data_IF_723698921301
#
_entry.id   IF_723698921301
#
_cell.length_a   1.000
_cell.length_b   1.000
_cell.length_c   1.000
_cell.angle_alpha   90.00
_cell.angle_beta   90.00
_cell.angle_gamma   90.00
#
_symmetry.space_group_name_H-M   'P 1'
#
loop_
_entity.id
_entity.type
_entity.pdbx_description
1 polymer ?
#
# COMPACT_ATOMS: atom_id res chain seq x y z
N UNK A 1 -10.30 -5.64 13.30
CA UNK A 1 -8.84 -5.29 12.78
C UNK A 1 -8.29 -3.78 13.31
N UNK A 2 -9.27 -2.77 13.38
CA UNK A 2 -8.86 -1.46 14.22
C UNK A 2 -9.77 -1.63 15.17
N UNK A 3 -8.69 -1.37 16.30
CA UNK A 3 -9.09 -1.24 17.78
C UNK A 3 -10.17 0.38 17.77
N UNK A 4 -10.67 0.73 18.98
CA UNK A 4 -11.70 2.04 18.91
C UNK A 4 -10.70 2.94 19.30
N UNK A 5 -9.30 3.24 19.65
CA UNK A 5 -8.10 4.45 19.73
C UNK A 5 -7.70 4.00 19.01
N UNK A 6 -7.15 3.46 17.80
CA UNK A 6 -6.68 3.37 16.91
C UNK A 6 -7.94 4.34 15.32
N UNK A 7 -8.58 3.69 16.09
CA UNK A 7 -10.08 4.27 14.82
C UNK A 7 -10.50 5.65 15.24
N UNK A 8 -10.02 6.14 16.53
CA UNK A 8 -10.60 7.68 17.13
C UNK A 8 -9.37 8.45 16.46
N UNK A 9 -8.11 7.80 16.16
CA UNK A 9 -6.98 8.31 15.66
C UNK A 9 -6.62 9.17 14.63
N UNK A 10 -7.40 8.19 13.79
CA UNK A 10 -7.27 8.28 12.55
C UNK A 10 -8.63 9.16 12.00
N UNK A 11 -9.62 9.09 12.61
CA UNK A 11 -10.71 10.27 12.32
C UNK A 11 -10.30 11.63 12.80
N UNK A 12 -9.68 11.70 13.96
CA UNK A 12 -9.20 12.99 14.72
C UNK A 12 -7.87 13.39 13.36
N UNK A 13 -7.01 12.89 12.36
CA UNK A 13 -5.55 13.14 11.90
C UNK A 13 -6.71 13.77 10.88
N UNK A 14 -7.64 13.31 10.42
CA UNK A 14 -8.34 14.09 8.84
C UNK A 14 -8.78 15.45 9.47
N UNK A 15 -9.48 15.49 10.74
CA UNK A 15 -10.52 16.77 11.30
C UNK A 15 -9.18 17.41 11.48
N UNK A 16 -7.56 17.16 12.20
CA UNK A 16 -6.46 18.21 12.04
C UNK A 16 -5.95 18.30 10.70
N UNK A 17 -6.09 18.02 9.64
CA UNK A 17 -5.86 18.34 8.31
C UNK A 17 -6.48 19.00 8.08
N UNK A 18 -8.15 18.72 7.64
CA UNK A 18 -8.86 20.08 7.36
C UNK A 18 -8.33 21.50 8.54
N UNK A 19 -8.59 21.07 9.63
CA UNK A 19 -8.03 22.58 10.27
C UNK A 19 -6.89 23.10 9.72
N UNK A 20 -5.97 22.25 9.81
CA UNK A 20 -4.78 22.87 9.31
C UNK A 20 -4.25 23.50 7.78
N UNK A 21 -4.65 22.41 7.00
CA UNK A 21 -4.83 23.12 5.58
C UNK A 21 -5.79 25.17 5.47
N UNK A 22 -7.07 24.84 6.19
CA UNK A 22 -8.37 25.58 6.00
C UNK A 22 -7.10 27.23 7.10
N UNK A 23 -6.62 26.84 7.80
CA UNK A 23 -5.64 27.95 8.89
C UNK A 23 -4.24 28.39 7.63
N UNK A 24 -3.67 27.50 6.67
CA UNK A 24 -2.95 27.58 6.28
C UNK A 24 -3.11 28.45 4.78
N UNK A 25 -4.25 27.88 4.04
CA UNK A 25 -4.77 28.59 3.09
C UNK A 25 -6.25 27.92 2.93
N UNK A 26 -7.36 28.60 3.24
CA UNK A 26 -8.71 28.57 3.07
C UNK A 26 -9.00 28.10 1.69
N UNK A 27 -8.59 28.83 0.72
CA UNK A 27 -8.20 28.14 -0.43
C UNK A 27 -7.76 26.58 -0.97
N UNK A 28 -6.73 26.45 -0.33
CA UNK A 28 -6.03 25.18 -0.73
C UNK A 28 -6.70 24.13 -0.10
N UNK A 29 -7.29 24.37 1.32
CA UNK A 29 -8.30 23.58 2.00
C UNK A 29 -9.41 22.93 1.21
N UNK A 30 -10.13 23.99 0.50
CA UNK A 30 -11.10 23.40 -0.14
C UNK A 30 -10.96 22.80 -1.81
N UNK A 31 -9.90 22.50 -2.45
CA UNK A 31 -9.56 22.09 -3.33
C UNK A 31 -8.92 20.51 -2.78
N UNK A 32 -8.04 20.85 -1.78
CA UNK A 32 -7.65 19.39 -1.13
C UNK A 32 -8.36 18.76 -0.83
N UNK A 33 -9.55 19.02 -0.03
CA UNK A 33 -10.98 18.53 -0.07
C UNK A 33 -11.60 17.99 -0.66
N UNK A 34 -12.17 18.52 -1.62
CA UNK A 34 -12.64 17.95 -2.95
C UNK A 34 -12.27 16.87 -3.20
N UNK A 35 -10.69 16.70 -3.94
CA UNK A 35 -10.21 16.32 -4.31
C UNK A 35 -10.07 14.86 -3.46
N UNK A 36 -9.67 14.76 -2.25
CA UNK A 36 -10.20 13.80 -1.12
C UNK A 36 -11.28 12.89 -1.38
N UNK A 37 -12.25 13.71 -1.46
CA UNK A 37 -13.60 13.43 -1.76
C UNK A 37 -14.03 12.16 -2.79
N UNK A 38 -12.99 12.63 -3.91
CA UNK A 38 -13.61 12.06 -5.17
C UNK A 38 -12.67 10.65 -4.83
N UNK A 39 -11.80 10.38 -4.07
CA UNK A 39 -11.19 8.99 -4.27
C UNK A 39 -11.62 7.94 -3.08
N UNK A 40 -12.72 9.04 -2.31
CA UNK A 40 -13.43 7.55 -0.99
C UNK A 40 -15.18 8.03 -1.40
N UNK A 41 -15.62 6.91 -1.16
CA UNK A 41 -17.17 6.72 -1.68
C UNK A 41 -17.95 7.03 -0.59
N UNK A 42 -16.89 6.38 1.29
CA UNK A 42 -17.46 6.66 2.24
C UNK A 42 -17.34 8.02 3.17
N UNK A 43 -16.47 8.54 2.37
CA UNK A 43 -15.15 9.26 3.00
C UNK A 43 -13.40 9.07 3.88
N UNK A 44 -13.28 9.81 3.42
CA UNK A 44 -11.68 9.58 3.67
C UNK A 44 -10.89 8.53 4.45
N UNK A 45 -11.25 8.91 6.11
CA UNK A 45 -11.10 8.12 7.06
C UNK A 45 -11.16 6.08 6.90
N UNK A 46 -12.37 6.42 5.94
CA UNK A 46 -12.55 4.74 5.66
C UNK A 46 -11.88 4.19 5.03
N UNK A 47 -11.43 4.91 4.13
CA UNK A 47 -10.45 4.52 2.89
C UNK A 47 -9.15 3.85 3.53
N UNK A 48 -8.74 4.16 4.44
CA UNK A 48 -7.63 3.72 5.25
C UNK A 48 -7.68 2.38 6.23
N UNK A 49 -8.91 2.77 6.46
CA UNK A 49 -9.63 1.93 7.66
C UNK A 49 -10.19 0.32 6.68
N UNK A 50 -10.28 0.72 5.27
CA UNK A 50 -10.57 -0.30 4.67
C UNK A 50 -10.13 -1.47 4.59
N UNK A 51 -10.45 -2.93 3.94
CA UNK A 51 -10.20 -4.25 4.94
C UNK A 51 -9.06 -4.29 3.78
N UNK A 52 -8.99 -3.91 2.36
CA UNK A 52 -8.42 -4.16 0.72
C UNK A 52 -7.02 -3.33 1.14
N UNK A 53 -7.03 -2.27 1.90
CA UNK A 53 -6.18 -1.19 1.64
C UNK A 53 -5.29 -1.79 2.75
N UNK A 54 -3.78 -0.90 2.27
CA UNK A 54 -2.33 -1.44 2.80
C UNK A 54 -2.19 -1.04 4.10
N UNK A 55 -1.80 -1.66 4.98
CA UNK A 55 -2.45 -1.09 6.83
C UNK A 55 -1.38 -0.50 7.08
N UNK A 56 -0.82 0.70 6.59
CA UNK A 56 0.04 1.77 6.61
C UNK A 56 -0.26 2.54 8.35
N UNK A 57 -1.55 2.74 8.70
CA UNK A 57 -1.41 3.33 10.01
C UNK A 57 -2.15 2.06 10.89
N UNK A 58 -1.90 0.83 10.60
CA UNK A 58 -2.21 -0.59 11.54
C UNK A 58 -0.32 -0.54 11.72
N UNK A 59 0.54 -0.57 10.74
CA UNK A 59 1.87 -1.79 10.95
C UNK A 59 2.83 -0.20 12.50
N UNK A 60 2.68 0.82 12.45
CA UNK A 60 3.33 1.33 13.43
C UNK A 60 2.60 1.49 14.97
N UNK A 61 0.84 1.20 14.69
CA UNK A 61 0.40 0.67 15.91
C UNK A 61 0.81 -0.83 16.39
N UNK A 62 1.02 -1.49 15.39
CA UNK A 62 1.03 -2.98 15.82
C UNK A 62 2.61 -2.79 16.15
N UNK A 63 3.57 -2.58 15.45
CA UNK A 63 4.65 -2.74 16.16
C UNK A 63 5.20 -2.38 17.35
N UNK A 64 4.19 -0.83 17.79
CA UNK A 64 4.71 -0.02 19.11
C UNK A 64 3.90 -1.31 20.25
N UNK A 65 2.73 -2.03 20.27
CA UNK A 65 2.08 -3.14 20.60
C UNK A 65 2.40 -4.08 20.90
N UNK A 66 3.77 -4.27 20.19
CA UNK A 66 4.59 -5.50 19.85
C UNK A 66 6.12 -5.08 20.91
N UNK A 67 6.35 -4.09 20.91
CA UNK A 67 7.18 -3.64 22.32
C UNK A 67 6.81 -3.08 23.62
N UNK A 68 5.72 -2.33 23.65
CA UNK A 68 4.99 -2.41 24.78
C UNK A 68 3.15 -2.45 25.20
N UNK A 69 2.98 -2.45 25.70
CA UNK A 69 0.97 -3.23 26.03
C UNK A 69 0.66 -1.69 25.56
N UNK A 70 0.25 -1.16 25.99
CA UNK A 70 0.41 0.73 25.75
C UNK A 70 0.74 1.52 24.61
N UNK A 71 0.40 1.42 23.60
CA UNK A 71 0.71 2.67 22.33
C UNK A 71 0.32 4.15 23.37
N UNK A 72 1.35 4.70 22.97
CA UNK A 72 1.56 6.39 23.34
C UNK A 72 0.55 7.03 21.97
N UNK A 73 -0.84 7.13 22.46
CA UNK A 73 -1.64 8.01 21.67
C UNK A 73 -1.18 9.19 21.07
N UNK A 74 -0.41 10.32 21.49
CA UNK A 74 -0.24 11.42 21.31
C UNK A 74 1.10 10.94 20.27
N UNK A 75 1.88 10.29 20.48
CA UNK A 75 2.96 10.00 19.24
C UNK A 75 2.20 9.15 17.92
N UNK A 76 1.30 7.93 18.39
CA UNK A 76 0.63 7.06 17.39
C UNK A 76 -0.24 8.61 16.59
N UNK A 77 -0.98 9.47 17.33
CA UNK A 77 -2.04 10.16 16.64
C UNK A 77 -0.84 11.36 15.30
N UNK A 78 0.34 11.44 15.82
CA UNK A 78 1.77 12.44 15.26
C UNK A 78 1.71 11.64 14.01
N UNK A 79 1.79 10.30 13.84
CA UNK A 79 2.13 9.05 13.18
C UNK A 79 1.27 8.63 12.42
N UNK A 80 -0.37 8.85 12.33
CA UNK A 80 -1.19 8.78 11.64
C UNK A 80 -1.38 9.85 10.90
N UNK A 81 -1.60 11.11 11.46
CA UNK A 81 -1.36 12.71 10.85
C UNK A 81 -0.38 12.65 9.66
N UNK A 82 1.00 12.21 9.79
CA UNK A 82 2.21 12.28 9.15
C UNK A 82 2.02 11.25 7.87
N UNK A 83 1.61 10.22 8.36
CA UNK A 83 1.49 8.78 7.58
C UNK A 83 0.48 9.47 6.40
N UNK A 84 -0.58 10.06 6.48
CA UNK A 84 -1.90 10.54 5.78
C UNK A 84 -1.32 11.42 4.77
N UNK A 85 -0.62 12.34 5.50
CA UNK A 85 0.31 13.42 4.66
C UNK A 85 1.38 13.21 3.55
N UNK A 86 2.15 11.76 4.25
CA UNK A 86 2.37 11.51 2.92
C UNK A 86 1.88 10.72 1.95
N UNK A 87 0.76 9.71 2.21
CA UNK A 87 0.55 9.14 1.14
C UNK A 87 -0.20 10.02 0.33
N UNK A 88 -0.91 11.29 0.85
CA UNK A 88 -1.53 12.07 -0.07
C UNK A 88 -0.76 12.68 -1.34
N UNK A 89 0.39 13.01 -0.51
CA UNK A 89 2.14 13.75 -1.50
C UNK A 89 2.38 12.85 -2.56
N UNK A 90 2.61 11.44 -2.39
CA UNK A 90 2.72 9.99 -3.42
C UNK A 90 1.43 10.09 -4.11
N UNK A 91 0.08 10.04 -3.54
CA UNK A 91 -1.00 9.57 -4.72
C UNK A 91 -1.66 10.34 -5.06
N UNK A 92 -0.79 12.39 -5.06
CA UNK A 92 -0.98 12.63 -6.10
C UNK A 92 0.02 12.78 -7.47
N UNK A 93 0.78 12.19 -7.06
CA UNK A 93 2.17 12.31 -8.12
C UNK A 93 1.69 10.95 -8.72
N UNK A 94 1.45 9.94 -8.21
CA UNK A 94 1.37 8.48 -8.48
C UNK A 94 -0.16 8.71 -9.69
N UNK A 95 -1.29 9.71 -9.28
CA UNK A 95 -2.33 9.84 -10.33
C UNK A 95 -1.87 10.55 -11.38
N UNK A 96 -1.04 11.49 -11.60
CA UNK A 96 -0.43 12.46 -12.54
C UNK A 96 0.52 11.01 -13.06
N UNK A 97 1.15 10.10 -12.83
CA UNK A 97 2.14 9.75 -13.55
C UNK A 97 1.61 8.58 -14.35
N UNK A 98 0.10 7.89 -13.50
CA UNK A 98 -0.70 6.95 -14.05
C UNK A 98 -1.52 7.20 -15.32
N UNK A 99 -1.49 8.24 -15.75
CA UNK A 99 -2.29 9.49 -16.71
C UNK A 99 -3.70 9.62 -16.03
N UNK A 100 -4.10 9.08 -15.15
CA UNK A 100 -5.20 9.50 -14.20
C UNK A 100 -5.82 10.96 -13.68
N UNK A 101 -5.02 11.48 -14.58
CA UNK A 101 -5.16 12.82 -14.16
C UNK A 101 -6.58 14.21 -15.01
N UNK A 102 -6.61 14.14 -13.67
CA UNK A 102 -8.41 15.35 -14.99
C UNK A 102 -8.19 16.57 -13.38
N UNK A 103 -7.74 16.42 -12.20
CA UNK A 103 -7.89 17.63 -11.28
C UNK A 103 -6.18 17.79 -10.60
N UNK A 104 -5.73 16.58 -10.51
CA UNK A 104 -4.17 16.72 -9.95
C UNK A 104 -3.10 17.81 -10.25
N UNK A 105 -3.17 18.37 -11.63
CA UNK A 105 -2.38 18.73 -12.45
C UNK A 105 -2.15 20.54 -11.59
N UNK A 106 -3.61 20.65 -11.14
CA UNK A 106 -4.12 22.39 -10.40
C UNK A 106 -3.92 22.07 -9.12
N UNK A 107 -3.42 21.02 -8.51
CA UNK A 107 -3.16 20.40 -7.37
C UNK A 107 -1.51 20.37 -6.87
N UNK A 108 -0.89 20.06 -7.96
CA UNK A 108 0.82 20.14 -7.61
C UNK A 108 1.41 21.03 -6.53
N UNK A 109 0.59 22.40 -6.52
CA UNK A 109 1.24 23.14 -5.39
C UNK A 109 1.23 22.87 -3.64
N UNK A 110 -0.08 22.29 -3.67
CA UNK A 110 -0.52 21.41 -2.55
C UNK A 110 0.54 20.41 -1.76
N UNK A 111 1.70 19.53 -2.90
CA UNK A 111 2.20 18.65 -2.61
C UNK A 111 3.61 19.57 -1.38
N UNK A 112 3.58 20.70 -1.63
CA UNK A 112 4.54 21.55 -0.38
C UNK A 112 3.85 22.20 1.10
N UNK A 113 2.59 21.81 1.59
CA UNK A 113 1.53 21.46 2.03
C UNK A 113 1.81 20.02 2.69
N UNK A 114 1.20 19.10 1.92
CA UNK A 114 1.70 17.81 2.37
C UNK A 114 3.27 17.00 2.91
N UNK A 115 4.03 18.13 1.71
CA UNK A 115 5.37 17.20 2.30
C UNK A 115 5.90 17.66 4.00
N UNK A 116 5.29 18.88 4.01
CA UNK A 116 5.66 20.10 4.84
C UNK A 116 5.00 19.07 6.50
N UNK A 117 3.75 18.47 6.06
CA UNK A 117 3.21 18.29 7.38
C UNK A 117 3.76 16.77 7.76
N UNK A 118 3.66 15.64 5.98
CA UNK A 118 4.84 14.83 6.61
C UNK A 118 6.06 14.46 7.41
N UNK A 119 6.54 15.73 7.02
CA UNK A 119 7.96 16.05 8.09
C UNK A 119 7.74 16.09 9.52
N UNK A 120 6.81 17.28 9.39
CA UNK A 120 6.78 18.26 10.65
C UNK A 120 6.38 17.47 11.85
N UNK A 121 5.42 16.62 11.80
CA UNK A 121 5.08 15.63 12.76
C UNK A 121 6.46 14.89 13.28
N UNK A 122 7.36 14.46 12.99
CA UNK A 122 8.45 13.58 13.26
C UNK A 122 9.26 14.91 14.20
N UNK A 123 9.74 16.09 13.07
CA UNK A 123 10.16 17.16 14.09
C UNK A 123 10.11 17.55 15.54
N UNK A 124 9.13 17.13 16.07
CA UNK A 124 8.10 16.98 17.63
C UNK A 124 8.90 16.34 18.15
N UNK A 125 9.47 14.90 17.75
CA UNK A 125 9.58 13.55 18.21
C UNK A 125 11.11 13.34 18.51
N UNK A 126 11.87 14.00 17.12
CA UNK A 126 13.11 13.28 17.08
C UNK A 126 14.06 14.99 16.86
N UNK A 127 15.20 15.36 17.35
CA UNK A 127 16.11 16.06 17.78
C UNK A 127 16.95 15.91 16.03
N UNK A 128 17.17 17.34 15.07
CA UNK A 128 17.59 17.61 14.07
C UNK A 128 19.26 16.38 13.69
N UNK A 129 19.72 16.28 14.90
CA UNK A 129 21.03 15.47 14.68
C UNK A 129 20.45 13.88 15.02
N UNK A 130 19.29 13.27 15.10
CA UNK A 130 19.02 12.09 15.76
C UNK A 130 18.59 11.19 14.36
N UNK A 131 19.57 10.00 14.54
CA UNK A 131 19.57 9.09 13.50
C UNK A 131 18.16 8.62 13.14
N UNK A 132 17.03 8.21 13.38
CA UNK A 132 16.16 8.82 12.80
C UNK A 132 15.91 9.15 11.09
N UNK A 133 16.56 10.75 10.94
CA UNK A 133 16.86 11.70 10.00
C UNK A 133 17.19 10.93 8.56
N UNK A 134 18.73 10.11 9.04
CA UNK A 134 18.73 9.40 8.39
C UNK A 134 18.16 8.39 7.25
N UNK A 135 17.25 7.46 7.98
CA UNK A 135 16.90 6.63 8.03
C UNK A 135 15.35 7.03 7.17
N UNK A 136 14.62 8.25 8.06
CA UNK A 136 13.69 8.83 7.12
C UNK A 136 14.49 9.07 5.27
N UNK A 137 15.04 10.06 5.24
CA UNK A 137 15.92 10.84 3.81
C UNK A 137 15.95 9.74 2.78
N UNK A 138 16.80 8.44 3.45
CA UNK A 138 17.18 7.00 2.47
C UNK A 138 15.64 6.47 1.80
N UNK A 139 15.08 6.17 3.31
CA UNK A 139 13.55 5.52 2.84
C UNK A 139 12.49 6.30 2.02
N UNK A 140 12.77 7.49 2.35
CA UNK A 140 11.74 8.64 1.49
C UNK A 140 12.56 8.91 0.27
N UNK A 141 13.81 8.88 -0.17
CA UNK A 141 14.22 8.70 -1.80
C UNK A 141 14.41 7.36 -2.47
N UNK A 142 14.56 6.38 -1.45
CA UNK A 142 14.45 4.58 -2.31
C UNK A 142 13.10 4.53 -2.36
N UNK A 143 12.05 5.29 -1.85
CA UNK A 143 10.48 5.16 -2.51
C UNK A 143 10.35 5.76 -4.07
N UNK A 144 10.93 7.15 -3.98
CA UNK A 144 10.57 8.02 -5.19
C UNK A 144 11.64 7.71 -6.02
N UNK A 145 12.84 6.92 -5.82
CA UNK A 145 13.89 6.48 -6.84
C UNK A 145 13.36 4.93 -7.71
N UNK A 146 12.59 4.32 -6.91
CA UNK A 146 10.99 3.72 -7.57
C UNK A 146 9.98 3.43 -7.87
N UNK A 147 9.54 4.69 -8.30
CA UNK A 147 8.71 5.41 -8.59
C UNK A 147 9.12 5.83 -10.08
N UNK A 148 10.15 6.09 -9.82
CA UNK A 148 10.34 6.85 -11.47
C UNK A 148 11.10 5.78 -12.24
N UNK A 149 11.76 4.23 -11.63
CA UNK A 149 12.52 3.24 -12.29
C UNK A 149 10.86 2.42 -12.83
N UNK A 150 9.78 2.03 -11.53
CA UNK A 150 8.94 1.34 -12.34
C UNK A 150 7.87 2.17 -13.81
N UNK A 151 7.76 3.52 -14.10
CA UNK A 151 7.63 3.95 -14.89
C UNK A 151 8.18 3.89 -16.15
N UNK A 152 9.56 3.28 -16.24
CA UNK A 152 10.47 2.90 -17.32
C UNK A 152 10.48 1.43 -17.55
N UNK A 153 9.59 0.63 -17.10
CA UNK A 153 10.03 -0.70 -16.97
C UNK A 153 8.32 -1.14 -18.42
N UNK A 154 8.86 -1.93 -19.24
CA UNK A 154 8.29 -2.42 -20.29
C UNK A 154 8.19 -3.94 -20.20
N UNK A 155 9.23 -4.52 -19.46
CA UNK A 155 8.75 -6.38 -19.14
C UNK A 155 9.32 -6.59 -17.74
N UNK A 156 8.32 -6.72 -16.98
CA UNK A 156 9.47 -6.80 -15.28
C UNK A 156 9.31 -8.32 -14.82
N UNK A 157 10.62 -9.24 -15.08
CA UNK A 157 11.31 -10.22 -14.32
C UNK A 157 10.38 -10.41 -13.04
N UNK A 158 9.90 -11.27 -12.09
CA UNK A 158 10.14 -11.61 -10.53
C UNK A 158 10.98 -10.59 -9.80
N UNK A 159 12.42 -10.55 -10.02
CA UNK A 159 13.11 -9.71 -9.40
C UNK A 159 13.36 -8.39 -9.26
N UNK A 160 12.69 -8.10 -10.62
CA UNK A 160 12.57 -6.59 -10.91
C UNK A 160 11.29 -5.91 -9.94
N UNK A 161 10.38 -6.92 -10.26
CA UNK A 161 8.83 -6.93 -9.95
C UNK A 161 8.95 -6.59 -7.98
N UNK A 162 9.83 -7.42 -7.60
CA UNK A 162 9.94 -7.74 -5.71
C UNK A 162 10.92 -6.18 -6.04
N UNK A 163 12.01 -6.07 -6.48
CA UNK A 163 12.63 -4.58 -6.10
C UNK A 163 11.22 -3.56 -6.52
N UNK A 164 11.09 -3.34 -7.31
CA UNK A 164 10.22 -2.26 -7.37
C UNK A 164 8.70 -2.50 -6.86
N UNK A 165 7.81 -3.47 -6.39
CA UNK A 165 7.13 -3.65 -5.33
C UNK A 165 7.83 -3.54 -4.00
N UNK A 166 8.59 -4.05 -3.28
CA UNK A 166 8.86 -3.58 -2.07
C UNK A 166 9.55 -2.08 -1.63
N UNK A 167 10.09 -1.76 -2.99
CA UNK A 167 10.24 -0.32 -3.10
C UNK A 167 9.12 1.10 -3.17
N UNK A 168 8.20 0.52 -3.70
CA UNK A 168 7.16 1.81 -3.89
C UNK A 168 6.25 1.50 -2.45
N UNK A 169 6.51 0.45 -1.94
CA UNK A 169 6.19 0.38 -0.12
C UNK A 169 7.10 0.80 1.00
N UNK A 170 8.48 1.54 0.41
CA UNK A 170 9.31 1.72 1.41
C UNK A 170 9.18 2.96 2.18
N UNK A 171 8.60 3.62 2.01
CA UNK A 171 7.96 4.47 2.77
C UNK A 171 7.35 4.69 3.94
N UNK A 172 6.26 3.37 3.49
CA UNK A 172 5.59 2.79 5.13
C UNK A 172 6.53 2.40 6.28
N UNK A 173 8.07 2.07 5.49
CA UNK A 173 8.93 1.62 6.86
C UNK A 173 9.23 3.02 8.01
N UNK A 174 9.00 4.31 7.60
CA UNK A 174 8.97 5.62 8.62
C UNK A 174 8.44 5.13 9.46
N UNK A 175 6.90 5.28 9.84
CA UNK A 175 6.92 4.96 11.15
C UNK A 175 6.96 4.14 11.98
N UNK A 176 7.22 3.16 11.14
CA UNK A 176 7.77 1.63 11.78
C UNK A 176 8.93 1.72 12.40
N UNK A 177 9.85 2.80 11.77
CA UNK A 177 11.40 2.63 11.98
C UNK A 177 10.90 3.90 13.50
N UNK A 178 10.08 4.75 13.49
CA UNK A 178 10.01 6.10 14.16
C UNK A 178 9.51 5.37 15.87
N UNK A 179 8.72 4.33 15.12
CA UNK A 179 8.55 3.33 16.84
C UNK A 179 9.50 2.65 17.49
N UNK A 180 10.38 1.74 16.10
CA UNK A 180 11.83 1.44 17.11
C UNK A 180 12.14 2.49 18.05
N UNK A 181 12.82 4.08 17.14
CA UNK A 181 13.79 4.80 17.51
C UNK A 181 12.95 5.18 18.66
N UNK A 182 11.45 5.43 18.74
CA UNK A 182 11.13 6.08 20.09
C UNK A 182 10.80 5.26 21.20
N UNK A 183 11.32 4.19 21.15
CA UNK A 183 10.81 2.65 21.70
C UNK A 183 12.50 2.18 22.09
N UNK A 184 13.36 2.85 21.49
CA UNK A 184 15.00 2.20 21.54
C UNK A 184 15.57 1.38 21.34
N UNK A 185 14.34 0.25 20.89
CA UNK A 185 14.58 -0.83 19.76
C UNK A 185 14.55 -0.67 18.46
N UNK A 186 15.66 -0.59 18.15
CA UNK A 186 16.23 -0.03 16.75
C UNK A 186 16.79 -1.44 15.94
N UNK A 187 17.17 -2.66 16.97
CA UNK A 187 16.75 -3.77 16.40
C UNK A 187 16.14 -4.66 15.24
N UNK A 188 14.71 -3.80 15.72
CA UNK A 188 13.97 -4.55 15.14
C UNK A 188 13.61 -3.65 13.51
N UNK A 189 14.31 -2.72 13.14
CA UNK A 189 13.81 -2.31 11.97
C UNK A 189 14.25 -3.06 11.29
N UNK A 190 15.30 -3.97 10.87
CA UNK A 190 14.88 -4.71 10.02
C UNK A 190 14.49 -6.12 9.86
N UNK A 191 13.80 -6.55 10.91
CA UNK A 191 12.71 -7.99 10.69
C UNK A 191 11.57 -7.49 10.35
N UNK A 192 11.09 -5.77 10.66
CA UNK A 192 9.93 -5.13 10.22
C UNK A 192 10.31 -4.94 8.87
N UNK A 193 11.27 -4.31 8.52
CA UNK A 193 11.27 -4.31 7.33
C UNK A 193 11.66 -5.13 5.63
N UNK A 194 11.80 -6.23 6.34
CA UNK A 194 11.61 -8.04 5.93
C UNK A 194 10.19 -8.03 5.61
N UNK A 195 9.40 -7.98 7.09
CA UNK A 195 7.70 -8.55 6.59
C UNK A 195 6.97 -7.40 5.89
N UNK A 196 7.79 -5.65 5.59
CA UNK A 196 7.03 -5.01 4.81
C UNK A 196 7.48 -5.21 3.54
N UNK A 197 8.48 -5.90 3.42
CA UNK A 197 8.91 -5.84 1.44
C UNK A 197 7.96 -7.64 0.78
N UNK A 198 7.51 -8.44 1.33
CA UNK A 198 7.68 -9.42 1.48
C UNK A 198 6.04 -9.26 1.40
N UNK A 199 5.11 -8.53 2.55
CA UNK A 199 3.52 -8.06 1.98
C UNK A 199 3.58 -7.33 1.33
N UNK A 200 4.49 -5.97 0.72
CA UNK A 200 4.17 -5.26 -0.07
C UNK A 200 4.54 -6.15 -1.55
N UNK A 201 5.11 -6.83 -1.78
CA UNK A 201 5.16 -7.81 -2.98
C UNK A 201 3.43 -8.50 -2.89
N UNK A 202 3.39 -9.21 -2.06
CA UNK A 202 1.59 -9.56 -2.07
C UNK A 202 0.79 -8.98 -2.25
N UNK A 203 0.61 -7.62 -1.40
CA UNK A 203 -0.26 -6.70 -1.69
C UNK A 203 -0.49 -5.79 -3.35
N UNK A 204 0.74 -6.11 -3.47
CA UNK A 204 0.64 -5.35 -5.23
C UNK A 204 0.38 -6.37 -6.18
N UNK A 205 0.99 -7.86 -5.94
CA UNK A 205 0.20 -8.84 -6.99
C UNK A 205 -1.28 -9.18 -6.83
N UNK A 206 -1.19 -8.79 -5.61
CA UNK A 206 -3.08 -9.57 -5.41
C UNK A 206 -3.75 -7.81 -6.25
N UNK A 207 -3.23 -7.02 -5.98
CA UNK A 207 -4.37 -5.57 -7.11
C UNK A 207 -3.76 -6.10 -8.95
N UNK A 208 -2.60 -6.46 -9.17
CA UNK A 208 -2.10 -6.68 -10.24
C UNK A 208 -3.02 -8.24 -10.70
N UNK A 209 -3.31 -8.55 -9.95
CA UNK A 209 -4.61 -10.18 -10.42
C UNK A 209 -5.98 -9.83 -10.58
N UNK A 210 -6.38 -9.07 -9.49
CA UNK A 210 -7.61 -8.44 -9.75
C UNK A 210 -7.78 -7.08 -10.77
N UNK A 211 -7.03 -6.74 -10.88
CA UNK A 211 -6.79 -5.28 -12.10
C UNK A 211 -6.72 -5.89 -13.09
N UNK A 212 -5.91 -6.73 -13.42
CA UNK A 212 -5.36 -7.19 -14.90
C UNK A 212 -6.10 -6.82 -16.07
N UNK A 213 -7.41 -7.23 -16.21
CA UNK A 213 -8.51 -6.19 -17.44
C UNK A 213 -8.46 -4.75 -17.79
N UNK A 214 -8.81 -4.40 -16.69
CA UNK A 214 -8.04 -2.58 -16.26
C UNK A 214 -6.74 -2.24 -16.64
N UNK A 215 -5.88 -2.77 -16.18
CA UNK A 215 -4.74 -2.87 -16.30
C UNK A 215 -4.09 -3.00 -17.92
N UNK A 216 -4.44 -4.27 -18.66
CA UNK A 216 -4.30 -4.46 -19.83
C UNK A 216 -4.74 -3.40 -20.80
N UNK A 217 -6.31 -2.72 -20.36
CA UNK A 217 -6.92 -1.87 -21.38
C UNK A 217 -5.85 -0.69 -21.22
N UNK A 218 -5.65 0.22 -20.26
CA UNK A 218 -4.93 1.11 -19.96
C UNK A 218 -3.54 0.88 -20.08
N UNK A 219 -3.41 0.08 -20.86
CA UNK A 219 -1.58 -0.40 -20.99
C UNK A 219 -0.84 -0.12 -19.68
N UNK A 220 -0.97 -0.75 -18.91
CA UNK A 220 -0.24 -0.58 -17.70
C UNK A 220 0.47 -2.11 -17.24
N UNK A 221 1.67 -1.76 -17.60
CA UNK A 221 2.92 -3.00 -17.26
C UNK A 221 2.93 -3.53 -16.02
N UNK A 222 2.07 -4.82 -15.42
CA UNK A 222 1.86 -5.21 -14.13
C UNK A 222 3.04 -6.51 -14.64
N UNK A 223 3.31 -7.16 -13.22
CA UNK A 223 4.12 -8.84 -13.21
C UNK A 223 3.22 -9.60 -13.89
N UNK A 224 2.26 -9.09 -13.63
CA UNK A 224 1.14 -10.47 -14.32
C UNK A 224 1.17 -10.62 -15.34
N UNK A 225 0.82 -9.37 -16.09
CA UNK A 225 0.49 -8.64 -17.63
C UNK A 225 2.00 -9.54 -18.61
N UNK A 226 3.31 -8.91 -17.53
CA UNK A 226 4.55 -9.72 -18.01
C UNK A 226 4.58 -11.16 -18.32
N UNK A 227 4.10 -12.19 -17.00
CA UNK A 227 4.06 -13.13 -17.38
C UNK A 227 2.97 -13.90 -18.39
N UNK A 228 1.71 -12.95 -18.09
CA UNK A 228 1.14 -13.67 -19.45
C UNK A 228 1.61 -13.49 -20.67
N UNK A 229 2.23 -12.18 -21.07
CA UNK A 229 3.14 -12.40 -22.28
C UNK A 229 4.18 -13.27 -22.46
N UNK A 230 5.09 -13.42 -21.59
CA UNK A 230 6.08 -14.88 -20.95
C UNK A 230 5.28 -16.44 -22.17
N UNK A 231 4.21 -16.42 -21.36
CA UNK A 231 3.89 -17.56 -20.85
C UNK A 231 2.15 -18.08 -21.73
N UNK A 232 1.74 -17.30 -22.37
CA UNK A 232 0.59 -17.17 -23.69
C UNK A 232 1.37 -18.01 -24.90
N UNK A 233 0.21 -18.47 -25.45
CA UNK A 233 0.48 -19.19 -26.70
C UNK A 233 0.41 -18.07 -27.83
N UNK A 234 1.42 -17.64 -28.59
CA UNK A 234 1.32 -16.38 -29.46
C UNK A 234 -0.07 -15.91 -30.25
N UNK A 235 -0.87 -17.02 -30.31
CA UNK A 235 -2.24 -17.03 -30.94
C UNK A 235 -3.74 -16.51 -30.16
N UNK A 236 -3.02 -16.92 -28.52
CA UNK A 236 -3.72 -16.92 -27.33
C UNK A 236 -3.87 -15.44 -27.32
N UNK A 237 -5.14 -14.88 -26.57
CA UNK A 237 -5.66 -13.52 -26.10
C UNK A 237 -5.20 -13.34 -24.45
N UNK A 238 -4.86 -12.36 -23.94
CA UNK A 238 -4.85 -12.37 -22.30
C UNK A 238 -5.51 -13.00 -21.61
N UNK A 239 -6.88 -13.20 -22.07
CA UNK A 239 -7.90 -13.40 -21.30
C UNK A 239 -8.18 -14.67 -21.91
N UNK A 240 -8.26 -15.72 -22.71
CA UNK A 240 -8.01 -17.08 -22.70
C UNK A 240 -7.08 -17.10 -21.95
N UNK A 241 -5.47 -16.98 -21.90
CA UNK A 241 -4.88 -17.12 -20.83
C UNK A 241 -5.40 -17.33 -19.43
N UNK A 242 -5.54 -16.13 -19.04
CA UNK A 242 -6.10 -15.82 -17.51
C UNK A 242 -7.09 -16.66 -17.09
N UNK A 243 -8.31 -17.29 -18.24
CA UNK A 243 -9.19 -18.65 -17.94
C UNK A 243 -8.57 -19.65 -17.63
N UNK A 244 -7.72 -20.08 -18.89
CA UNK A 244 -7.01 -21.35 -19.03
C UNK A 244 -6.03 -21.69 -17.74
N UNK A 245 -5.97 -21.31 -17.14
CA UNK A 245 -5.03 -21.25 -15.92
C UNK A 245 -3.77 -20.37 -15.25
N UNK A 246 -3.81 -18.94 -16.18
CA UNK A 246 -3.22 -17.77 -15.16
C UNK A 246 -4.04 -17.30 -14.29
N UNK A 247 -4.78 -17.31 -14.44
CA UNK A 247 -5.78 -17.14 -13.06
C UNK A 247 -5.46 -18.05 -11.74
N UNK A 248 -5.53 -19.22 -11.74
CA UNK A 248 -4.65 -19.98 -10.88
C UNK A 248 -3.41 -20.37 -10.64
N UNK A 249 -2.72 -19.97 -11.53
CA UNK A 249 -1.45 -19.96 -11.13
C UNK A 249 -0.98 -18.47 -10.28
N UNK A 250 -1.78 -17.48 -10.68
CA UNK A 250 -1.27 -16.13 -9.76
C UNK A 250 -2.16 -16.58 -8.18
N UNK A 251 -3.41 -16.97 -8.30
CA UNK A 251 -3.36 -17.36 -6.67
C UNK A 251 -2.44 -18.19 -5.84
N UNK A 252 -2.09 -19.29 -6.95
CA UNK A 252 -0.78 -20.22 -5.75
C UNK A 252 0.28 -19.34 -5.56
N UNK A 253 0.68 -18.29 -6.47
CA UNK A 253 1.84 -17.36 -6.13
C UNK A 253 1.66 -16.43 -4.59
N UNK A 254 0.33 -16.50 -4.61
CA UNK A 254 0.19 -15.10 -3.82
C UNK A 254 -0.38 -16.34 -2.64
N UNK A 255 -0.39 -17.08 -2.46
CA UNK A 255 -0.52 -18.42 -1.08
C UNK A 255 0.52 -18.65 -0.88
N UNK A 256 1.62 -18.73 -1.48
CA UNK A 256 3.05 -18.67 -1.33
C UNK A 256 3.54 -17.88 -0.67
N UNK A 257 3.34 -16.53 -1.25
CA UNK A 257 3.96 -15.15 -0.80
C UNK A 257 3.11 -14.75 0.99
N UNK A 258 1.54 -15.10 0.67
CA UNK A 258 1.38 -15.32 2.41
C UNK A 258 1.99 -15.95 3.60
N UNK A 259 1.84 -17.16 3.07
CA UNK A 259 2.90 -18.12 3.66
C UNK A 259 4.12 -17.62 4.54
N UNK A 260 5.07 -17.33 3.13
CA UNK A 260 5.89 -16.25 4.22
C UNK A 260 5.79 -14.85 4.46
N UNK A 261 5.44 -14.42 4.38
CA UNK A 261 4.86 -13.45 5.02
C UNK A 261 4.19 -13.60 6.63
N UNK A 262 3.26 -14.42 6.53
CA UNK A 262 2.70 -15.15 7.81
C UNK A 262 4.02 -15.37 8.85
N UNK A 263 5.27 -16.58 7.98
CA UNK A 263 6.85 -16.72 8.50
C UNK A 263 7.18 -15.94 9.32
N UNK A 264 7.40 -14.63 8.20
CA UNK A 264 7.96 -12.87 8.96
C UNK A 264 7.65 -12.29 9.73
N UNK A 265 5.94 -12.57 9.66
CA UNK A 265 5.17 -11.93 10.94
C UNK A 265 5.29 -12.76 12.07
N UNK A 266 5.41 -13.63 12.21
CA UNK A 266 5.61 -14.82 13.31
C UNK A 266 7.13 -14.17 14.43
N UNK A 267 8.18 -13.96 13.68
CA UNK A 267 9.05 -13.29 14.76
C UNK A 267 8.88 -12.12 15.02
N UNK A 268 7.70 -11.00 14.78
CA UNK A 268 7.94 -9.55 14.93
C UNK A 268 6.74 -9.42 16.34
N UNK A 269 6.22 -10.87 17.21
CA UNK A 269 5.76 -10.82 18.08
C UNK A 269 4.25 -9.87 18.00
N UNK A 270 3.78 -9.27 16.92
CA UNK A 270 2.50 -9.19 16.86
C UNK A 270 1.12 -10.07 16.86
N UNK A 271 0.36 -10.19 17.98
CA UNK A 271 -0.58 -11.10 17.68
C UNK A 271 -1.72 -10.30 16.81
N UNK A 272 -1.96 -9.18 16.79
CA UNK A 272 -2.53 -8.22 15.76
C UNK A 272 -2.07 -8.31 14.23
N UNK A 273 -1.30 -8.52 14.30
CA UNK A 273 -0.30 -8.49 12.67
C UNK A 273 -0.71 -10.28 12.27
N UNK A 274 -0.53 -11.11 12.84
CA UNK A 274 -1.31 -12.59 12.73
C UNK A 274 -2.53 -12.87 12.13
N UNK A 275 -3.22 -12.19 13.02
CA UNK A 275 -4.63 -11.83 12.91
C UNK A 275 -4.97 -11.18 11.60
N UNK A 276 -4.49 -10.16 11.39
CA UNK A 276 -4.66 -9.26 10.20
C UNK A 276 -4.40 -10.42 8.82
N UNK A 277 -3.52 -10.98 9.07
CA UNK A 277 -2.60 -11.85 7.88
C UNK A 277 -3.47 -12.94 7.62
N UNK A 278 -4.10 -13.80 8.78
CA UNK A 278 -5.16 -14.85 8.20
C UNK A 278 -6.66 -14.33 7.98
N UNK A 279 -6.87 -13.05 7.94
CA UNK A 279 -7.87 -11.93 7.72
C UNK A 279 -8.04 -12.01 6.66
N UNK A 280 -6.77 -11.61 5.80
CA UNK A 280 -6.20 -11.13 4.40
C UNK A 280 -6.42 -12.81 3.91
N UNK A 281 -5.31 -13.64 4.07
CA UNK A 281 -5.83 -15.06 3.33
C UNK A 281 -7.19 -15.15 3.22
N UNK A 282 -8.05 -15.25 4.32
CA UNK A 282 -9.25 -15.76 3.87
C UNK A 282 -9.78 -14.73 2.98
N UNK A 283 -9.95 -13.86 2.91
CA UNK A 283 -10.50 -13.14 1.99
C UNK A 283 -10.33 -13.13 0.56
N UNK A 284 -8.76 -13.45 0.06
CA UNK A 284 -7.89 -13.73 -1.28
C UNK A 284 -8.60 -14.87 -1.63
N UNK A 285 -8.95 -16.16 -0.67
CA UNK A 285 -9.81 -17.37 -1.03
C UNK A 285 -11.30 -16.76 -1.44
N UNK A 286 -11.78 -16.17 -0.71
CA UNK A 286 -13.22 -15.72 -0.95
C UNK A 286 -13.55 -14.86 -2.38
N UNK A 287 -12.47 -14.10 -3.06
CA UNK A 287 -12.28 -13.14 -3.78
C UNK A 287 -11.90 -14.69 -5.07
N UNK A 288 -11.04 -15.21 -4.75
CA UNK A 288 -10.51 -16.46 -5.67
C UNK A 288 -11.64 -17.22 -6.07
N UNK A 289 -12.37 -17.44 -5.28
CA UNK A 289 -13.35 -18.47 -5.60
C UNK A 289 -14.64 -17.98 -6.13
N UNK A 290 -14.89 -16.86 -5.76
CA UNK A 290 -15.94 -15.85 -6.77
C UNK A 290 -15.92 -15.50 -8.16
N UNK A 291 -14.30 -15.03 -8.14
CA UNK A 291 -13.79 -14.50 -9.63
C UNK A 291 -13.70 -16.13 -10.36
N UNK A 292 -13.01 -17.03 -9.63
CA UNK A 292 -13.12 -18.27 -10.96
C UNK A 292 -14.36 -18.85 -11.09
N UNK A 293 -15.68 -18.82 -10.59
CA UNK A 293 -16.71 -19.04 -10.90
C UNK A 293 -17.41 -18.42 -12.16
N UNK A 294 -16.86 -16.91 -11.96
CA UNK A 294 -17.45 -16.10 -13.24
C UNK A 294 -16.27 -16.49 -14.64
N UNK A 295 -14.99 -16.73 -14.37
CA UNK A 295 -14.27 -17.42 -15.38
C UNK A 295 -14.45 -18.45 -15.81
N UNK A 296 -15.26 -19.10 -14.90
CA UNK A 296 -15.94 -20.69 -15.50
C UNK A 296 -16.68 -20.09 -16.27
N UNK A 297 -17.75 -19.62 -15.88
CA UNK A 297 -18.57 -19.26 -16.86
C UNK A 297 -18.24 -18.98 -18.41
N UNK A 298 -17.46 -17.51 -18.08
CA UNK A 298 -16.67 -17.02 -19.39
C UNK A 298 -16.19 -18.33 -20.39
N UNK A 299 -15.20 -19.31 -19.80
CA UNK A 299 -14.50 -20.41 -20.63
C UNK A 299 -15.80 -21.24 -20.91
N UNK A 300 -17.41 -21.69 -20.60
CA UNK A 300 -18.49 -22.27 -21.21
C UNK A 300 -18.74 -21.29 -22.27
N UNK A 301 -18.78 -20.39 -22.90
CA UNK A 301 -19.36 -19.11 -23.28
C UNK A 301 -18.42 -19.14 -24.43
N UNK A 302 -17.17 -19.27 -24.25
CA UNK A 302 -15.88 -19.04 -25.42
C UNK A 302 -15.72 -20.60 -26.06
N UNK A 303 -16.41 -21.54 -25.65
CA UNK A 303 -16.04 -23.10 -26.13
C UNK A 303 -14.22 -23.04 -25.60
N UNK A 304 -13.99 -22.46 -24.50
CA UNK A 304 -12.57 -22.85 -24.39
C UNK A 304 -12.83 -24.68 -23.11
N UNK A 305 -11.52 -25.04 -23.03
CA UNK A 305 -11.83 -26.04 -21.89
C UNK A 305 -11.06 -25.16 -20.73
N UNK A 306 -12.69 -25.70 -19.68
CA UNK A 306 -12.61 -24.98 -18.20
C UNK A 306 -11.92 -26.03 -17.42
N UNK A 307 -10.46 -26.05 -16.32
CA UNK A 307 -9.95 -26.61 -15.85
C UNK A 307 -10.80 -26.97 -14.52
N UNK A 308 -10.83 -28.35 -14.47
CA UNK A 308 -11.90 -28.50 -12.99
C UNK A 308 -10.62 -28.37 -11.56
#
# INVERSE_FOLDING_TARGET
>A
MYDRQLSQIIDQAFLRIAAETAQASPFMAREISAWMNTMHHKGPADYFKHPFSFPMLLLPWWAEKAIRPSPDTAFQADLAHSTINGYYYIRLIDNLMDGHATVEMDLLPSLGYFHTQFQAAYQRHFEHDHPFWEFFKTAWFHSAAATMKDSSLTDLDQDQFVQVAARKTYAARIPVAAVCYKCERIDLIPAWSQFLDSFGCWHQMWNDILGWYGDGRNQNQTYFLSEVARRKHPTESVTEWVIKGGFDWGIQLLKEWMAESQRLASGLGSEDLAVYLGERETMLLEQAERLATGLRGLAELLDLPSQR
#
